data_IF_953931517171
#
_entry.id   IF_953931517171
#
_cell.length_a   1.000
_cell.length_b   1.000
_cell.length_c   1.000
_cell.angle_alpha   90.00
_cell.angle_beta   90.00
_cell.angle_gamma   90.00
#
_symmetry.space_group_name_H-M   'P 1'
#
loop_
_entity.id
_entity.type
_entity.pdbx_description
1 polymer ?
#
# COMPACT_ATOMS: atom_id res chain seq x y z
N UNK A 1 -25.11 30.47 -72.21
CA UNK A 1 -24.76 30.50 -70.52
C UNK A 1 -25.09 28.84 -70.09
N UNK A 2 -25.59 27.90 -71.07
CA UNK A 2 -25.61 27.05 -70.29
C UNK A 2 -24.09 25.79 -70.50
N UNK A 3 -23.28 26.42 -70.91
CA UNK A 3 -21.88 25.38 -71.79
C UNK A 3 -21.43 25.66 -70.83
N UNK A 4 -21.08 26.46 -70.00
CA UNK A 4 -19.73 27.55 -68.88
C UNK A 4 -20.54 26.79 -67.78
N UNK A 5 -21.83 26.64 -67.31
CA UNK A 5 -22.19 25.52 -66.12
C UNK A 5 -21.56 24.30 -66.11
N UNK A 6 -21.83 23.56 -67.09
CA UNK A 6 -21.18 21.94 -67.52
C UNK A 6 -19.53 22.15 -67.15
N UNK A 7 -18.97 23.08 -67.65
CA UNK A 7 -17.39 22.93 -67.59
C UNK A 7 -17.19 23.17 -66.11
N UNK A 8 -17.77 24.14 -65.43
CA UNK A 8 -17.42 24.02 -64.24
C UNK A 8 -17.63 22.86 -63.10
N UNK A 9 -19.13 22.15 -63.72
CA UNK A 9 -19.37 20.98 -62.80
C UNK A 9 -18.08 19.69 -62.85
N UNK A 10 -17.25 19.67 -64.37
CA UNK A 10 -16.88 19.04 -64.42
C UNK A 10 -15.09 18.99 -63.91
N UNK A 11 -15.23 20.31 -63.83
CA UNK A 11 -13.82 20.84 -63.15
C UNK A 11 -13.87 20.88 -61.41
N UNK A 12 -14.99 20.81 -60.88
CA UNK A 12 -15.46 20.93 -59.48
C UNK A 12 -15.75 19.41 -58.92
N UNK A 13 -16.30 18.89 -59.99
CA UNK A 13 -15.42 16.88 -59.58
C UNK A 13 -14.50 16.50 -59.91
N UNK A 14 -13.37 16.92 -61.13
CA UNK A 14 -12.01 16.22 -60.90
C UNK A 14 -11.44 17.10 -59.96
N UNK A 15 -11.11 18.14 -59.15
CA UNK A 15 -11.07 18.47 -58.33
C UNK A 15 -11.14 17.94 -57.17
N UNK A 16 -12.32 17.61 -56.72
CA UNK A 16 -13.35 16.73 -55.48
C UNK A 16 -12.60 15.15 -56.24
N UNK A 17 -12.13 14.82 -56.89
CA UNK A 17 -11.74 13.38 -57.44
C UNK A 17 -9.92 13.32 -57.00
N UNK A 18 -9.52 14.39 -57.24
CA UNK A 18 -8.24 14.23 -57.06
C UNK A 18 -7.61 14.39 -55.68
N UNK A 19 -8.56 15.13 -54.96
CA UNK A 19 -8.46 15.47 -53.07
C UNK A 19 -9.20 14.09 -52.52
N UNK A 20 -9.80 13.10 -53.12
CA UNK A 20 -9.86 11.66 -52.67
C UNK A 20 -9.04 10.17 -52.88
N UNK A 21 -8.10 10.99 -53.74
CA UNK A 21 -6.88 10.01 -54.61
C UNK A 21 -5.96 10.51 -52.97
N UNK A 22 -5.58 11.56 -52.92
CA UNK A 22 -4.74 12.05 -52.35
C UNK A 22 -4.54 11.22 -50.60
N UNK A 23 -5.95 11.28 -49.89
CA UNK A 23 -6.53 10.72 -48.80
C UNK A 23 -6.24 9.58 -48.65
N UNK A 24 -6.36 8.80 -49.71
CA UNK A 24 -6.42 6.99 -49.69
C UNK A 24 -4.47 6.58 -49.68
N UNK A 25 -4.05 7.51 -49.98
CA UNK A 25 -2.61 7.24 -50.14
C UNK A 25 -1.66 7.35 -48.88
N UNK A 26 -2.19 8.23 -48.17
CA UNK A 26 -1.48 8.73 -46.65
C UNK A 26 -2.17 7.42 -45.44
N UNK A 27 -2.98 6.77 -45.88
CA UNK A 27 -3.43 5.68 -44.70
C UNK A 27 -2.71 4.43 -45.25
N UNK A 28 -2.01 4.26 -46.34
CA UNK A 28 -1.87 2.90 -47.04
C UNK A 28 -0.10 3.06 -46.81
N UNK A 29 0.12 3.82 -45.99
CA UNK A 29 1.67 3.61 -45.26
C UNK A 29 1.36 3.97 -43.90
N UNK A 30 0.67 3.58 -42.97
CA UNK A 30 0.49 3.08 -41.69
C UNK A 30 0.13 1.61 -41.62
N UNK A 31 0.42 0.83 -42.62
CA UNK A 31 0.74 -0.72 -42.67
C UNK A 31 2.50 -0.51 -42.47
N UNK A 32 2.96 0.55 -42.30
CA UNK A 32 4.08 0.42 -42.08
C UNK A 32 4.83 0.76 -40.77
N UNK A 33 3.73 1.09 -39.63
CA UNK A 33 4.01 1.54 -38.61
C UNK A 33 4.58 -0.13 -38.11
N UNK A 34 6.33 -0.12 -37.74
CA UNK A 34 6.77 -1.51 -37.54
C UNK A 34 6.10 -1.98 -36.93
N UNK A 35 5.93 -3.36 -36.99
CA UNK A 35 6.17 -3.90 -35.87
C UNK A 35 6.37 -3.89 -34.56
N UNK A 36 6.10 -3.34 -33.26
CA UNK A 36 6.82 -3.03 -31.83
C UNK A 36 7.12 -4.17 -31.74
N UNK A 37 8.82 -4.15 -32.39
CA UNK A 37 9.62 -5.28 -31.57
C UNK A 37 9.66 -5.71 -30.34
N UNK A 38 9.18 -7.12 -29.90
CA UNK A 38 9.13 -7.53 -28.84
C UNK A 38 10.42 -7.48 -28.31
N UNK A 39 10.44 -7.21 -27.07
CA UNK A 39 11.68 -7.36 -26.21
C UNK A 39 12.07 -8.51 -25.51
N UNK A 40 12.36 -8.56 -24.78
CA UNK A 40 13.09 -9.35 -23.59
C UNK A 40 13.77 -8.80 -22.56
N UNK A 41 13.70 -9.58 -21.20
CA UNK A 41 14.46 -9.29 -20.18
C UNK A 41 14.74 -10.51 -19.44
N UNK A 42 15.82 -10.40 -19.02
CA UNK A 42 16.33 -11.24 -18.09
C UNK A 42 16.11 -10.98 -16.49
N UNK A 43 15.42 -12.25 -15.70
CA UNK A 43 15.71 -11.48 -14.25
C UNK A 43 16.27 -12.19 -13.37
N UNK A 44 17.06 -11.96 -12.59
CA UNK A 44 18.46 -12.68 -11.68
C UNK A 44 17.69 -12.02 -10.59
N UNK A 45 17.99 -13.07 -9.44
CA UNK A 45 17.99 -12.76 -8.06
C UNK A 45 18.86 -13.11 -7.16
N UNK A 46 19.35 -12.24 -6.01
CA UNK A 46 20.27 -12.57 -5.13
C UNK A 46 19.26 -12.62 -3.72
N UNK A 47 19.48 -13.65 -3.10
CA UNK A 47 18.87 -14.31 -1.74
C UNK A 47 19.23 -13.53 -0.88
N UNK A 48 18.63 -12.82 0.29
CA UNK A 48 18.95 -12.58 1.49
C UNK A 48 17.94 -13.23 2.58
N UNK A 49 18.50 -14.35 3.08
CA UNK A 49 17.13 -15.03 3.59
C UNK A 49 17.62 -14.65 5.08
N UNK A 50 18.51 -14.35 5.90
CA UNK A 50 18.51 -14.80 6.90
C UNK A 50 18.95 -16.19 7.69
N UNK A 51 18.20 -16.55 8.68
CA UNK A 51 17.67 -18.02 8.87
C UNK A 51 16.54 -18.74 7.98
N UNK A 52 15.75 -17.70 7.39
CA UNK A 52 15.22 -18.39 6.41
C UNK A 52 15.30 -19.66 5.11
N UNK A 53 14.13 -20.49 5.83
CA UNK A 53 14.67 -21.78 4.40
C UNK A 53 14.45 -21.16 3.23
N UNK A 54 15.52 -22.31 2.23
CA UNK A 54 15.28 -21.86 0.92
C UNK A 54 14.24 -22.41 0.13
N UNK A 55 13.24 -20.95 -0.64
CA UNK A 55 11.73 -21.12 -1.06
C UNK A 55 11.67 -22.42 -1.83
N UNK A 56 11.10 -23.38 -2.71
CA UNK A 56 10.73 -24.07 -3.56
C UNK A 56 10.73 -23.39 -5.07
N UNK A 57 10.25 -22.50 -5.30
CA UNK A 57 10.34 -21.41 -6.30
C UNK A 57 10.05 -20.30 -6.09
N UNK A 58 10.06 -18.95 -7.30
CA UNK A 58 9.84 -17.56 -6.60
C UNK A 58 9.09 -17.49 -8.30
N UNK A 59 7.63 -16.60 -7.80
CA UNK A 59 6.99 -15.95 -8.97
C UNK A 59 7.76 -14.92 -8.92
N UNK A 60 7.54 -14.35 -10.72
CA UNK A 60 8.06 -13.24 -11.22
C UNK A 60 6.73 -12.81 -11.81
N UNK A 61 7.05 -11.25 -10.81
CA UNK A 61 5.45 -10.55 -11.52
C UNK A 61 6.14 -9.26 -12.50
N UNK A 62 6.01 -9.08 -13.67
CA UNK A 62 6.38 -7.85 -14.16
C UNK A 62 5.08 -6.84 -14.50
N UNK A 63 4.84 -5.46 -14.22
CA UNK A 63 4.00 -4.44 -14.42
C UNK A 63 4.42 -3.34 -15.34
N UNK A 64 3.72 -3.21 -16.19
CA UNK A 64 3.84 -1.70 -16.79
C UNK A 64 2.60 -1.06 -16.84
N UNK A 65 2.52 -0.47 -15.33
CA UNK A 65 1.23 0.55 -15.28
C UNK A 65 0.46 1.53 -15.73
N UNK A 66 1.61 2.01 -17.10
CA UNK A 66 1.03 2.76 -18.08
C UNK A 66 0.09 2.45 -19.00
N UNK A 67 0.83 1.08 -19.59
CA UNK A 67 -0.04 0.42 -20.61
C UNK A 67 -1.32 -0.59 -20.10
N UNK A 68 -0.71 -0.72 -19.11
CA UNK A 68 -1.76 -1.84 -17.98
C UNK A 68 -1.69 -2.98 -18.49
N UNK A 69 -0.32 -3.59 -19.28
CA UNK A 69 0.69 -4.53 -19.17
C UNK A 69 1.17 -5.49 -18.14
N UNK A 70 1.09 -6.74 -18.12
CA UNK A 70 1.57 -7.78 -17.12
C UNK A 70 1.89 -8.84 -17.43
N UNK A 71 2.75 -9.38 -17.06
CA UNK A 71 3.54 -10.76 -17.54
C UNK A 71 3.57 -11.50 -15.94
N UNK A 72 3.34 -12.27 -15.75
CA UNK A 72 3.96 -13.64 -14.88
C UNK A 72 4.36 -14.90 -15.38
N UNK A 73 5.40 -15.26 -14.22
CA UNK A 73 6.17 -16.42 -14.64
C UNK A 73 6.58 -16.67 -13.68
N UNK A 74 7.11 -18.06 -13.48
CA UNK A 74 8.13 -18.29 -12.11
C UNK A 74 9.56 -19.13 -12.43
N UNK A 75 10.16 -18.80 -11.09
CA UNK A 75 11.71 -19.28 -11.76
C UNK A 75 12.27 -20.02 -10.27
N UNK A 76 13.41 -21.05 -10.64
CA UNK A 76 13.78 -21.63 -9.48
C UNK A 76 15.10 -20.42 -8.32
N UNK A 77 14.92 -20.83 -7.34
CA UNK A 77 15.83 -19.92 -5.82
C UNK A 77 17.05 -19.52 -6.76
N UNK A 78 17.77 -20.58 -7.25
CA UNK A 78 19.11 -20.23 -7.76
C UNK A 78 19.40 -19.96 -9.32
N UNK A 79 18.24 -19.69 -10.20
CA UNK A 79 18.57 -19.57 -11.35
C UNK A 79 18.34 -18.12 -11.85
N UNK A 80 17.92 -17.85 -12.60
CA UNK A 80 17.71 -16.84 -13.86
C UNK A 80 16.45 -17.13 -14.58
N UNK A 81 15.32 -16.36 -14.96
CA UNK A 81 14.15 -16.62 -16.13
C UNK A 81 14.30 -15.29 -17.23
N UNK A 82 14.20 -15.91 -17.98
CA UNK A 82 13.81 -15.07 -19.57
C UNK A 82 12.80 -14.48 -19.53
N UNK A 83 11.94 -13.61 -19.70
CA UNK A 83 10.60 -13.05 -19.88
C UNK A 83 10.83 -12.64 -21.12
N UNK A 84 9.78 -12.98 -22.61
CA UNK A 84 9.85 -12.92 -23.73
C UNK A 84 9.10 -11.82 -24.04
N UNK A 85 8.41 -11.28 -25.22
CA UNK A 85 7.27 -10.74 -25.97
C UNK A 85 6.63 -9.60 -24.78
N UNK A 86 8.35 -8.71 -24.32
CA UNK A 86 7.98 -7.76 -23.90
C UNK A 86 7.68 -6.35 -25.00
N UNK A 87 6.47 -5.51 -24.58
CA UNK A 87 6.74 -4.08 -25.08
C UNK A 87 7.27 -3.39 -24.42
N UNK A 88 8.04 -2.30 -25.35
CA UNK A 88 9.10 -1.20 -24.70
C UNK A 88 8.06 -0.41 -23.60
N UNK A 89 9.10 0.11 -22.33
CA UNK A 89 8.55 0.68 -21.33
C UNK A 89 8.90 0.57 -20.20
N UNK A 90 8.48 1.17 -19.20
CA UNK A 90 8.98 1.72 -17.84
C UNK A 90 8.05 0.03 -17.04
N UNK A 91 8.41 -0.50 -16.39
CA UNK A 91 8.29 -1.98 -15.57
C UNK A 91 8.68 -1.48 -14.20
N UNK A 92 7.53 -2.16 -13.37
CA UNK A 92 7.77 -2.80 -11.60
C UNK A 92 8.05 -4.33 -12.09
N UNK A 93 9.39 -5.15 -11.51
CA UNK A 93 9.50 -6.11 -11.55
C UNK A 93 9.06 -6.61 -9.96
N UNK A 94 8.44 -7.34 -9.17
CA UNK A 94 8.00 -8.34 -8.16
C UNK A 94 8.62 -9.38 -8.23
N UNK A 95 9.30 -10.14 -7.17
CA UNK A 95 9.22 -11.36 -7.11
C UNK A 95 8.85 -11.76 -5.43
N UNK A 96 8.00 -12.55 -5.52
CA UNK A 96 7.69 -13.03 -4.10
C UNK A 96 7.75 -14.45 -4.15
N UNK A 97 7.74 -15.39 -2.74
CA UNK A 97 7.42 -16.68 -2.99
C UNK A 97 6.76 -16.78 -1.30
N UNK A 98 6.21 -17.90 -0.68
CA UNK A 98 6.21 -18.68 0.36
C UNK A 98 6.21 -19.88 1.06
N UNK A 99 6.57 -20.09 2.24
CA UNK A 99 7.13 -21.48 2.15
C UNK A 99 6.77 -21.53 3.97
N UNK A 100 6.25 -22.52 4.17
CA UNK A 100 5.65 -23.11 5.64
C UNK A 100 6.64 -24.25 5.78
N UNK A 101 7.41 -24.28 7.07
CA UNK A 101 8.49 -25.06 7.53
C UNK A 101 8.50 -24.97 8.98
N UNK A 102 8.79 -25.98 10.08
CA UNK A 102 8.47 -25.93 11.32
C UNK A 102 7.34 -25.09 12.02
N UNK A 103 6.41 -24.98 11.51
CA UNK A 103 5.38 -23.98 12.45
C UNK A 103 5.60 -22.69 11.97
N UNK A 104 5.56 -22.17 11.07
CA UNK A 104 6.57 -20.82 10.79
C UNK A 104 5.76 -20.99 8.97
N UNK A 105 5.00 -19.51 8.73
CA UNK A 105 5.28 -19.38 7.62
C UNK A 105 6.15 -18.69 7.28
N UNK A 106 7.45 -18.13 5.99
CA UNK A 106 7.78 -17.59 5.50
C UNK A 106 7.43 -16.77 4.53
N UNK A 107 7.81 -15.63 4.43
CA UNK A 107 7.27 -15.10 3.16
C UNK A 107 8.60 -14.59 2.42
N UNK A 108 8.75 -14.65 0.95
CA UNK A 108 9.76 -14.17 0.19
C UNK A 108 9.58 -12.79 -0.57
N UNK A 109 9.88 -11.88 -0.35
CA UNK A 109 9.89 -10.40 -1.70
C UNK A 109 10.83 -9.85 -1.57
N UNK A 110 10.83 -9.15 -2.59
CA UNK A 110 11.43 -8.17 -3.74
C UNK A 110 11.03 -7.89 -5.17
N UNK A 111 11.53 -6.28 -4.91
CA UNK A 111 10.96 -5.98 -5.93
C UNK A 111 12.30 -4.58 -6.78
N UNK A 112 11.87 -4.58 -8.13
CA UNK A 112 12.57 -2.81 -8.62
C UNK A 112 11.22 -2.45 -9.37
N UNK A 113 11.40 -1.53 -8.89
CA UNK A 113 11.05 -0.49 -10.01
C UNK A 113 11.55 1.13 -11.12
N UNK A 114 10.77 1.46 -11.58
CA UNK A 114 11.13 2.20 -12.93
C UNK A 114 12.44 1.46 -13.60
N UNK A 115 12.14 0.43 -14.05
CA UNK A 115 13.06 -0.39 -15.11
C UNK A 115 12.85 0.19 -15.75
N UNK A 116 13.81 0.82 -16.78
CA UNK A 116 13.46 1.16 -18.21
C UNK A 116 13.84 -0.11 -19.23
N UNK A 117 12.99 -0.67 -20.16
CA UNK A 117 13.35 -2.11 -20.95
C UNK A 117 12.71 -1.20 -22.75
N UNK A 118 13.93 -0.79 -22.88
CA UNK A 118 13.95 -0.26 -24.39
C UNK A 118 14.82 -1.37 -25.27
N UNK A 119 15.46 -1.55 -24.87
CA UNK A 119 16.82 -2.85 -25.47
C UNK A 119 16.11 -4.53 -25.07
N UNK A 120 16.67 -5.18 -26.16
CA UNK A 120 16.45 -6.46 -25.81
C UNK A 120 17.51 -7.29 -24.74
N UNK A 121 16.98 -8.30 -24.13
CA UNK A 121 17.59 -9.09 -23.11
C UNK A 121 18.05 -8.42 -21.80
N UNK A 122 17.08 -7.45 -21.55
CA UNK A 122 17.37 -6.33 -20.37
C UNK A 122 17.74 -7.37 -19.24
N UNK A 123 19.01 -7.38 -18.47
CA UNK A 123 19.20 -7.58 -17.19
C UNK A 123 19.38 -6.98 -16.24
N UNK A 124 18.54 -7.29 -15.14
CA UNK A 124 17.59 -7.15 -14.04
C UNK A 124 17.97 -7.79 -13.30
N UNK A 125 18.31 -7.46 -11.75
CA UNK A 125 18.62 -8.48 -10.59
C UNK A 125 17.84 -7.90 -9.36
N UNK A 126 16.79 -8.61 -8.84
CA UNK A 126 16.12 -8.18 -7.42
C UNK A 126 16.50 -9.06 -6.67
N UNK A 127 16.71 -8.04 -5.54
CA UNK A 127 17.41 -8.33 -4.01
C UNK A 127 15.76 -8.69 -3.73
N UNK A 128 15.78 -10.32 -2.97
CA UNK A 128 15.40 -10.98 -2.09
C UNK A 128 15.03 -10.85 -0.84
N UNK A 129 14.38 -10.66 0.13
CA UNK A 129 14.46 -10.49 1.13
C UNK A 129 13.45 -11.75 1.79
N UNK A 130 13.79 -12.26 3.12
CA UNK A 130 12.65 -13.20 4.02
C UNK A 130 12.52 -12.69 5.25
N UNK A 131 10.71 -12.75 5.20
CA UNK A 131 10.38 -12.43 6.73
C UNK A 131 9.53 -13.76 7.18
N UNK A 132 8.99 -13.64 8.64
CA UNK A 132 8.32 -14.49 8.71
C UNK A 132 6.63 -13.94 8.98
N UNK A 133 5.50 -14.33 8.29
CA UNK A 133 4.14 -13.75 8.59
C UNK A 133 4.15 -13.36 9.90
N UNK A 134 3.61 -12.30 10.06
CA UNK A 134 3.16 -11.79 11.28
C UNK A 134 2.16 -12.65 11.89
N UNK A 135 2.09 -12.41 13.14
CA UNK A 135 0.62 -12.92 14.09
C UNK A 135 -0.37 -12.01 13.91
N UNK A 136 -0.24 -10.77 14.27
CA UNK A 136 -1.10 -9.25 13.59
C UNK A 136 -0.61 -8.62 12.80
N UNK A 137 -1.93 -8.58 11.76
CA UNK A 137 -2.15 -8.26 10.41
C UNK A 137 -3.35 -6.61 10.27
N UNK A 138 -2.59 -5.82 9.43
CA UNK A 138 -3.93 -4.86 8.77
C UNK A 138 -4.29 -5.68 8.04
N UNK A 139 -6.07 -5.01 8.85
CA UNK A 139 -7.30 -6.54 8.34
C UNK A 139 -7.95 -5.35 7.64
N UNK A 140 -8.60 -4.05 7.58
CA UNK A 140 -8.90 -3.15 7.09
C UNK A 140 -8.55 -1.54 7.50
N UNK A 141 -7.90 -0.60 6.82
CA UNK A 141 -7.81 0.56 6.56
C UNK A 141 -8.67 1.42 6.25
N UNK A 142 -9.34 2.26 6.60
CA UNK A 142 -10.50 3.31 6.05
C UNK A 142 -9.26 4.34 6.07
N UNK A 143 -9.01 5.34 5.31
CA UNK A 143 -7.96 6.62 5.20
C UNK A 143 -8.35 7.30 4.11
N UNK A 144 -9.14 7.20 3.14
CA UNK A 144 -8.99 8.18 2.35
C UNK A 144 -10.09 9.82 2.45
N UNK A 145 -10.95 9.36 3.77
CA UNK A 145 -11.70 10.46 4.04
C UNK A 145 -12.99 10.51 3.74
N UNK A 146 -14.29 11.21 3.93
CA UNK A 146 -15.51 11.35 2.97
C UNK A 146 -15.73 12.56 2.65
N UNK A 147 -16.92 13.01 2.04
CA UNK A 147 -17.49 14.04 1.83
C UNK A 147 -18.37 14.58 2.58
N UNK A 148 -18.81 16.01 2.94
CA UNK A 148 -19.97 16.23 3.64
C UNK A 148 -21.39 16.61 3.01
N UNK A 149 -21.86 16.22 3.51
CA UNK A 149 -23.02 17.13 2.82
C UNK A 149 -23.47 18.02 1.72
N UNK A 150 -22.64 19.07 1.86
CA UNK A 150 -22.19 19.74 1.13
C UNK A 150 -21.05 19.97 0.19
N UNK A 151 -20.57 19.09 -0.09
CA UNK A 151 -19.26 18.72 -0.35
C UNK A 151 -17.99 18.70 -0.31
N UNK A 152 -18.04 19.43 1.30
CA UNK A 152 -16.92 19.83 1.62
C UNK A 152 -16.38 18.27 2.45
N UNK A 153 -14.81 18.41 2.65
CA UNK A 153 -13.48 17.04 3.12
C UNK A 153 -13.77 17.80 4.22
N UNK A 154 -14.04 15.85 4.85
CA UNK A 154 -13.97 15.13 6.34
C UNK A 154 -12.68 14.17 6.30
N UNK A 155 -12.10 13.99 7.26
CA UNK A 155 -11.25 13.15 7.01
C UNK A 155 -10.58 12.67 8.72
N UNK A 156 -11.71 12.74 9.65
CA UNK A 156 -10.83 12.46 11.00
C UNK A 156 -12.36 11.09 11.28
N UNK A 157 -12.79 10.88 10.30
CA UNK A 157 -13.54 9.42 10.51
C UNK A 157 -12.39 8.08 10.08
N UNK A 158 -10.74 8.70 10.33
CA UNK A 158 -9.72 7.45 9.58
C UNK A 158 -9.85 6.37 10.49
N UNK A 159 -9.39 4.89 10.27
CA UNK A 159 -9.49 4.02 11.56
C UNK A 159 -8.21 2.32 10.65
N UNK A 160 -7.94 2.10 11.65
CA UNK A 160 -6.90 0.66 11.40
C UNK A 160 -7.44 0.14 12.58
N UNK A 161 -7.82 -1.47 11.29
CA UNK A 161 -8.14 -2.09 11.95
C UNK A 161 -6.96 -3.22 12.02
N UNK A 162 -6.63 -3.66 13.40
CA UNK A 162 -5.33 -5.13 13.60
C UNK A 162 -6.24 -5.94 14.07
N UNK A 163 -5.62 -7.10 12.97
CA UNK A 163 -6.47 -8.25 13.07
C UNK A 163 -4.89 -9.45 14.07
N UNK A 164 -5.55 -10.52 14.90
CA UNK A 164 -5.23 -11.51 15.29
C UNK A 164 -5.41 -13.05 14.09
N UNK A 165 -4.49 -12.91 13.19
CA UNK A 165 -4.10 -13.72 12.23
C UNK A 165 -3.41 -15.43 12.44
N UNK A 166 -3.23 -15.38 13.57
CA UNK A 166 -2.80 -16.75 13.92
C UNK A 166 -3.51 -17.08 15.21
N UNK A 167 -2.87 -18.54 15.44
CA UNK A 167 -3.55 -19.40 16.14
C UNK A 167 -3.41 -19.44 17.84
N UNK A 168 -2.90 -18.26 18.14
CA UNK A 168 -2.30 -18.44 19.23
C UNK A 168 -2.70 -16.84 19.83
N UNK A 169 -3.13 -16.48 21.20
CA UNK A 169 -4.03 -15.30 21.72
C UNK A 169 -2.08 -14.34 22.18
N UNK A 170 -2.21 -13.33 21.08
CA UNK A 170 -1.79 -12.09 20.69
C UNK A 170 -1.59 -11.08 22.56
N UNK A 171 -0.71 -10.39 22.59
CA UNK A 171 -0.53 -8.86 23.39
C UNK A 171 -0.44 -8.29 23.36
N UNK A 172 -1.84 -7.24 22.62
CA UNK A 172 -1.03 -5.89 22.36
C UNK A 172 -1.06 -4.67 22.93
N UNK A 173 -0.37 -5.39 24.38
CA UNK A 173 0.38 -4.01 25.07
C UNK A 173 1.54 -3.68 24.80
N UNK A 174 1.73 -2.23 24.40
CA UNK A 174 2.77 -1.61 23.74
C UNK A 174 3.45 -1.73 22.12
N UNK A 175 1.90 -2.57 21.71
CA UNK A 175 1.84 -2.43 20.11
C UNK A 175 2.04 -0.83 19.81
N UNK A 176 3.16 -0.58 18.88
CA UNK A 176 2.71 0.76 18.20
C UNK A 176 2.63 0.61 16.77
N UNK A 177 2.06 1.61 16.44
CA UNK A 177 1.63 1.81 14.83
C UNK A 177 2.17 3.67 14.54
N UNK A 178 3.53 2.99 12.98
CA UNK A 178 4.03 3.87 12.85
C UNK A 178 3.68 4.65 11.65
N UNK A 179 3.38 5.77 10.97
CA UNK A 179 3.59 6.27 9.42
C UNK A 179 5.16 6.82 9.26
N UNK A 180 5.09 5.94 8.01
CA UNK A 180 6.53 6.04 7.59
C UNK A 180 7.37 7.15 6.49
N UNK A 181 8.06 7.84 6.39
CA UNK A 181 8.64 9.09 5.79
C UNK A 181 8.87 8.59 4.17
N UNK A 182 8.38 8.97 3.17
CA UNK A 182 7.30 10.69 3.24
C UNK A 182 6.18 10.07 3.66
N UNK A 183 5.60 11.76 3.89
CA UNK A 183 3.91 11.54 4.20
C UNK A 183 3.11 10.87 3.10
N UNK A 184 3.47 10.74 1.69
CA UNK A 184 3.00 10.79 0.22
C UNK A 184 4.01 9.67 -0.05
N UNK A 185 3.44 9.45 -1.31
CA UNK A 185 4.71 8.59 -2.30
C UNK A 185 4.32 9.57 -3.09
N UNK A 186 6.43 9.62 -3.17
CA UNK A 186 6.79 10.97 -4.41
C UNK A 186 8.15 10.33 -4.82
N UNK A 187 8.20 11.21 -5.81
CA UNK A 187 10.08 10.90 -6.64
C UNK A 187 11.01 11.48 -5.98
N UNK A 188 10.75 12.50 -4.98
CA UNK A 188 11.64 12.99 -4.03
C UNK A 188 11.82 12.54 -2.99
N UNK A 189 11.82 11.56 -2.76
CA UNK A 189 12.34 10.79 -1.45
C UNK A 189 13.29 11.23 -0.70
N UNK A 190 13.55 11.26 0.63
CA UNK A 190 14.04 12.00 1.88
C UNK A 190 15.82 11.30 1.56
N UNK A 191 16.39 11.78 1.29
CA UNK A 191 18.17 11.63 1.29
C UNK A 191 18.22 11.23 2.81
N UNK A 192 18.73 9.85 3.09
CA UNK A 192 19.06 9.34 4.68
C UNK A 192 20.33 9.94 4.74
N UNK A 193 21.45 10.15 5.87
CA UNK A 193 22.70 9.99 6.18
C UNK A 193 23.52 9.28 5.31
N UNK A 194 24.57 9.18 4.89
CA UNK A 194 25.35 7.83 4.69
C UNK A 194 26.20 7.44 5.69
N UNK A 195 25.67 7.32 7.12
CA UNK A 195 25.91 6.31 8.15
C UNK A 195 24.42 5.74 8.41
N UNK A 196 23.66 5.88 7.55
CA UNK A 196 21.80 4.90 7.52
C UNK A 196 22.19 3.97 6.13
N UNK A 197 22.05 2.70 6.77
CA UNK A 197 21.72 1.65 6.02
C UNK A 197 19.84 1.30 5.72
N UNK A 198 19.52 2.41 4.98
CA UNK A 198 17.81 1.93 5.27
C UNK A 198 17.47 0.37 4.17
N UNK A 199 18.28 -0.48 4.01
CA UNK A 199 17.77 -2.14 4.38
C UNK A 199 17.65 -3.04 5.29
N UNK A 200 18.09 -1.69 6.17
CA UNK A 200 17.93 -2.29 7.71
C UNK A 200 16.84 -1.52 8.51
N UNK A 201 16.36 -0.56 8.20
CA UNK A 201 15.79 0.36 9.19
C UNK A 201 14.49 0.83 8.04
N UNK A 202 13.09 1.79 8.51
CA UNK A 202 12.34 2.14 8.25
C UNK A 202 12.51 3.66 9.15
N UNK A 203 11.94 4.67 8.56
CA UNK A 203 11.92 6.29 9.25
C UNK A 203 10.61 6.65 9.36
N UNK A 204 10.28 6.65 10.81
CA UNK A 204 9.14 7.11 11.09
C UNK A 204 8.88 8.78 11.34
N UNK A 205 7.42 9.28 11.00
CA UNK A 205 7.12 10.40 10.54
C UNK A 205 6.57 10.63 12.21
N UNK A 206 5.91 9.60 12.33
CA UNK A 206 5.25 9.87 14.03
C UNK A 206 5.07 8.29 14.41
N UNK A 207 4.56 8.43 15.73
CA UNK A 207 4.45 6.57 16.37
C UNK A 207 3.95 6.89 17.56
N UNK A 208 2.34 5.90 17.83
CA UNK A 208 1.89 5.68 18.84
C UNK A 208 1.39 4.93 19.03
N UNK A 209 1.67 4.50 21.09
CA UNK A 209 1.69 3.02 21.20
C UNK A 209 0.73 3.12 22.02
N UNK A 210 0.21 1.41 21.60
CA UNK A 210 -0.53 1.03 22.94
C UNK A 210 0.08 1.06 24.16
N UNK A 211 -1.11 1.40 25.30
CA UNK A 211 -0.41 1.59 26.67
C UNK A 211 0.61 0.52 27.42
N UNK A 212 1.45 1.11 28.11
CA UNK A 212 1.77 -0.40 28.66
C UNK A 212 1.77 -0.62 30.17
N UNK A 213 0.58 -0.43 30.13
CA UNK A 213 -0.20 -0.30 32.00
C UNK A 213 -0.40 -1.90 32.13
N UNK A 214 -1.22 -2.24 31.15
CA UNK A 214 -1.81 -4.04 31.43
C UNK A 214 -1.92 -4.68 30.16
N UNK A 215 -2.23 -5.81 30.33
CA UNK A 215 -2.27 -6.66 29.42
C UNK A 215 -3.18 -6.51 28.42
N UNK A 216 -3.23 -6.52 27.07
CA UNK A 216 -4.14 -6.31 26.31
C UNK A 216 -4.49 -7.90 25.40
N UNK A 217 -5.08 -9.22 25.91
CA UNK A 217 -5.12 -9.94 25.10
C UNK A 217 -6.23 -9.96 24.38
N UNK A 218 -5.43 -10.45 22.44
CA UNK A 218 -6.43 -10.28 21.38
C UNK A 218 -6.29 -11.84 21.21
N UNK A 219 -7.56 -12.83 21.13
CA UNK A 219 -7.88 -14.18 21.00
C UNK A 219 -7.37 -14.16 19.21
N UNK A 220 -7.00 -15.51 18.36
CA UNK A 220 -7.20 -15.49 17.05
C UNK A 220 -8.69 -15.24 16.35
N UNK A 221 -8.33 -14.32 15.62
CA UNK A 221 -9.99 -13.89 15.03
C UNK A 221 -10.62 -12.68 15.60
N UNK A 222 -9.97 -12.37 16.58
CA UNK A 222 -10.59 -10.58 17.58
C UNK A 222 -9.44 -9.74 16.65
N UNK A 223 -9.70 -8.41 16.57
CA UNK A 223 -9.48 -7.20 15.84
C UNK A 223 -9.71 -6.29 17.01
N UNK A 224 -8.82 -5.36 16.65
CA UNK A 224 -8.94 -3.91 17.83
C UNK A 224 -8.81 -2.98 16.41
N UNK A 225 -9.55 -2.01 16.95
CA UNK A 225 -9.43 -0.82 15.94
C UNK A 225 -8.74 0.06 17.30
N UNK A 226 -8.14 0.71 15.80
CA UNK A 226 -7.58 1.87 16.48
C UNK A 226 -7.66 3.47 15.42
N UNK A 227 -8.34 4.65 15.89
CA UNK A 227 -9.61 5.29 15.30
C UNK A 227 -8.45 6.43 15.31
N UNK A 228 -8.59 7.58 14.66
CA UNK A 228 -7.96 8.90 14.47
C UNK A 228 -8.76 9.77 15.48
N UNK A 229 -10.21 9.29 15.71
CA UNK A 229 -11.05 10.04 17.05
C UNK A 229 -12.02 8.61 16.93
N UNK A 230 -12.10 8.39 18.45
CA UNK A 230 -13.29 7.62 18.77
C UNK A 230 -14.65 7.84 18.60
N UNK A 231 -15.24 8.66 17.64
CA UNK A 231 -16.44 9.15 17.79
C UNK A 231 -17.50 8.47 17.13
N UNK A 232 -18.76 9.17 17.09
CA UNK A 232 -20.02 9.02 16.05
C UNK A 232 -19.69 9.96 14.99
N UNK A 233 -19.07 9.47 14.08
CA UNK A 233 -18.71 10.39 12.85
C UNK A 233 -20.05 10.92 12.35
N UNK A 234 -21.23 10.17 12.69
CA UNK A 234 -23.00 10.55 11.66
C UNK A 234 -23.11 11.37 12.49
N UNK A 235 -22.83 12.21 13.48
CA UNK A 235 -23.42 13.30 14.02
C UNK A 235 -23.44 14.55 13.70
N UNK A 236 -24.62 15.14 13.56
CA UNK A 236 -25.06 16.34 12.84
C UNK A 236 -23.82 17.37 12.76
N UNK A 237 -23.51 17.51 13.95
CA UNK A 237 -21.77 18.34 14.05
C UNK A 237 -20.47 18.03 13.39
N UNK A 238 -20.38 16.73 13.23
CA UNK A 238 -19.15 16.17 12.16
C UNK A 238 -19.37 15.74 10.71
N UNK A 239 -19.77 14.83 10.26
CA UNK A 239 -20.29 14.42 8.97
C UNK A 239 -21.02 13.44 8.78
N UNK A 240 -22.60 13.81 8.67
CA UNK A 240 -23.69 12.96 8.76
C UNK A 240 -23.51 12.08 7.98
N UNK A 241 -22.88 12.17 6.50
CA UNK A 241 -22.65 11.50 5.78
C UNK A 241 -21.15 10.08 5.83
N UNK A 242 -20.87 10.51 6.73
CA UNK A 242 -19.26 9.32 7.24
C UNK A 242 -19.94 7.69 7.02
N UNK A 243 -19.27 7.59 5.88
CA UNK A 243 -19.40 5.80 6.24
C UNK A 243 -19.09 5.39 7.57
N UNK A 244 -18.57 5.46 8.71
CA UNK A 244 -18.59 4.75 9.78
C UNK A 244 -18.92 6.06 11.02
N UNK A 245 -18.88 4.75 12.57
CA UNK A 245 -18.99 4.69 13.59
C UNK A 245 -18.36 4.23 14.26
N UNK A 246 -17.67 4.98 15.09
CA UNK A 246 -16.05 4.61 15.71
C UNK A 246 -16.09 4.74 17.35
N UNK A 247 -17.56 4.61 18.17
CA UNK A 247 -17.56 4.69 18.71
C UNK A 247 -17.06 3.43 19.79
N UNK A 248 -16.94 2.24 19.01
CA UNK A 248 -16.65 1.20 19.89
C UNK A 248 -15.30 0.86 19.49
N UNK A 249 -14.29 1.59 19.17
CA UNK A 249 -12.40 1.77 18.95
C UNK A 249 -12.15 1.14 20.12
N UNK A 250 -11.13 0.27 20.19
CA UNK A 250 -10.31 -0.04 21.43
C UNK A 250 -9.36 1.10 22.31
N UNK A 251 -8.46 1.86 20.80
CA UNK A 251 -8.03 2.76 20.97
C UNK A 251 -7.87 3.83 20.08
N UNK A 252 -7.70 5.21 20.48
CA UNK A 252 -7.78 6.43 19.89
C UNK A 252 -6.23 7.50 20.11
N UNK A 253 -6.34 8.40 19.01
CA UNK A 253 -5.03 8.82 19.06
C UNK A 253 -5.48 10.48 19.38
N UNK A 254 -5.86 10.43 20.79
CA UNK A 254 -6.33 12.15 21.53
C UNK A 254 -4.80 12.35 21.68
N UNK A 255 -5.04 13.79 21.42
CA UNK A 255 -3.88 14.44 22.17
C UNK A 255 -4.52 15.49 22.92
N UNK A 256 -5.24 15.80 22.52
CA UNK A 256 -5.89 16.90 23.29
C UNK A 256 -7.75 17.19 23.11
N UNK A 257 -8.48 17.44 23.93
CA UNK A 257 -10.08 17.61 23.72
C UNK A 257 -10.04 18.99 23.21
N UNK A 258 -11.50 19.42 22.35
CA UNK A 258 -11.92 20.64 21.67
C UNK A 258 -13.05 20.55 21.79
N UNK A 259 -14.08 21.68 21.30
CA UNK A 259 -15.27 21.39 21.05
C UNK A 259 -15.31 20.41 19.94
N UNK A 260 -14.96 19.95 18.88
CA UNK A 260 -15.45 19.08 18.32
C UNK A 260 -14.57 17.58 18.64
N UNK A 261 -13.43 17.28 19.70
CA UNK A 261 -12.72 16.15 19.79
C UNK A 261 -13.04 16.02 20.72
N UNK A 262 -13.83 15.09 21.62
CA UNK A 262 -14.61 14.33 22.67
C UNK A 262 -13.27 13.46 22.92
N UNK A 263 -13.15 13.05 24.25
CA UNK A 263 -12.68 12.02 25.03
C UNK A 263 -13.42 10.82 25.47
N UNK A 264 -13.87 9.87 24.51
CA UNK A 264 -14.88 8.92 24.08
C UNK A 264 -14.11 7.59 25.13
N UNK A 265 -14.98 6.31 25.39
CA UNK A 265 -14.60 5.48 26.43
C UNK A 265 -13.33 4.16 25.69
N UNK A 266 -12.83 4.95 24.47
CA UNK A 266 -11.77 4.39 23.59
C UNK A 266 -10.50 4.71 24.39
N UNK A 267 -9.59 3.48 24.49
CA UNK A 267 -8.44 3.69 25.41
C UNK A 267 -7.61 4.72 24.67
N UNK A 268 -6.54 5.92 25.35
CA UNK A 268 -5.80 6.77 24.39
C UNK A 268 -4.40 6.00 24.37
N UNK A 269 -4.07 5.86 23.04
CA UNK A 269 -2.79 5.70 22.77
C UNK A 269 -1.44 7.03 23.51
N UNK A 270 -0.32 6.33 23.69
CA UNK A 270 1.05 7.16 24.04
C UNK A 270 1.15 7.60 22.81
N UNK A 271 1.28 9.05 22.48
CA UNK A 271 2.34 9.51 21.42
C UNK A 271 3.85 9.64 21.48
N UNK A 272 4.23 8.44 21.26
CA UNK A 272 5.69 7.90 21.77
C UNK A 272 6.79 8.89 20.61
N UNK A 273 6.64 9.16 19.35
CA UNK A 273 7.52 10.13 18.65
C UNK A 273 6.25 10.97 17.78
N UNK A 274 6.45 13.07 17.77
CA UNK A 274 5.95 13.05 17.01
C UNK A 274 6.57 14.24 17.06
N UNK A 275 7.30 14.44 16.32
CA UNK A 275 8.18 16.41 16.19
C UNK A 275 7.19 16.93 15.52
N UNK A 276 6.32 17.26 15.63
CA UNK A 276 4.97 18.23 15.58
C UNK A 276 4.18 17.99 15.86
N UNK A 277 3.51 18.07 17.00
CA UNK A 277 1.96 17.61 17.41
C UNK A 277 0.64 18.33 17.00
N UNK A 278 0.15 17.97 16.47
CA UNK A 278 -1.14 19.05 16.39
C UNK A 278 -2.20 17.57 17.34
N UNK A 279 -3.43 18.30 17.66
CA UNK A 279 -4.98 17.80 18.77
C UNK A 279 -4.98 15.79 18.30
N UNK A 280 -5.21 15.90 17.22
CA UNK A 280 -4.94 14.39 16.58
C UNK A 280 -4.01 14.23 15.69
N UNK A 281 -4.03 12.84 15.50
CA UNK A 281 -3.31 12.29 14.95
C UNK A 281 -3.49 12.63 13.45
N UNK A 282 -3.29 12.97 12.52
CA UNK A 282 -3.97 13.55 10.71
C UNK A 282 -2.86 12.87 10.29
N UNK A 283 -3.41 11.77 9.55
CA UNK A 283 -2.57 10.91 8.47
C UNK A 283 -3.18 11.52 6.89
N UNK A 284 -2.17 11.21 5.90
CA UNK A 284 -3.07 11.78 4.42
C UNK A 284 -4.02 10.62 4.19
N UNK A 285 -4.52 11.46 3.40
CA UNK A 285 -5.71 11.18 2.80
C UNK A 285 -5.11 10.34 1.09
N UNK A 286 -4.30 11.02 1.20
CA UNK A 286 -3.40 10.61 -0.31
C UNK A 286 -2.86 9.25 -0.12
N UNK A 287 -3.11 8.20 0.78
CA UNK A 287 -2.30 7.33 1.13
C UNK A 287 -0.98 7.28 2.10
N UNK A 288 -1.07 6.66 2.79
CA UNK A 288 0.39 6.99 4.19
C UNK A 288 0.71 5.41 3.99
N UNK A 289 2.41 5.65 4.33
CA UNK A 289 3.00 3.96 4.71
C UNK A 289 3.01 3.94 6.34
N UNK A 290 2.33 2.61 6.32
CA UNK A 290 2.22 2.33 7.76
C UNK A 290 2.81 0.80 8.42
N UNK A 291 4.01 0.69 9.37
CA UNK A 291 4.04 -0.39 9.90
C UNK A 291 3.35 -0.49 11.85
N UNK A 292 3.13 -1.79 11.57
CA UNK A 292 2.89 -2.10 13.31
C UNK A 292 4.36 -3.05 13.63
N UNK A 293 4.77 -2.77 14.89
CA UNK A 293 5.60 -3.01 15.15
C UNK A 293 6.07 -3.41 16.88
N UNK A 294 7.07 -3.81 17.60
CA UNK A 294 6.89 -3.90 18.98
C UNK A 294 8.08 -3.23 19.33
N UNK A 295 8.01 -1.98 20.05
CA UNK A 295 9.54 -1.67 20.39
C UNK A 295 10.61 -2.36 21.32
N UNK A 296 11.47 -2.66 20.88
CA UNK A 296 12.74 -3.48 22.08
C UNK A 296 12.99 -2.76 22.74
N UNK A 297 13.30 -1.49 22.65
CA UNK A 297 13.20 -0.51 24.03
C UNK A 297 12.46 0.82 23.99
N UNK A 298 12.58 1.81 25.03
CA UNK A 298 11.36 3.25 24.90
C UNK A 298 12.19 3.97 23.63
N UNK A 299 11.24 4.85 23.44
CA UNK A 299 11.91 6.07 22.46
C UNK A 299 13.16 6.63 22.44
N UNK A 300 14.40 6.36 21.79
CA UNK A 300 15.44 6.96 22.48
C UNK A 300 16.20 7.69 21.27
N UNK A 301 16.50 9.08 22.24
CA UNK A 301 16.81 10.08 21.12
C UNK A 301 18.02 9.76 19.74
N UNK A 302 18.83 8.60 20.61
CA UNK A 302 19.95 7.64 19.69
C UNK A 302 19.60 7.58 18.18
N UNK A 303 18.61 7.34 18.43
CA UNK A 303 17.47 6.74 16.84
C UNK A 303 17.33 7.69 16.10
N UNK A 304 17.21 9.37 16.40
CA UNK A 304 16.66 10.30 15.94
C UNK A 304 17.35 10.76 14.16
N UNK A 305 17.18 10.99 12.92
CA UNK A 305 17.81 10.66 12.26
C UNK A 305 17.11 11.59 11.54
N UNK A 306 17.48 12.64 10.96
CA UNK A 306 17.48 13.55 10.15
C UNK A 306 17.66 13.98 8.75
N UNK A 307 17.11 13.84 7.11
CA UNK A 307 17.55 13.97 6.25
C UNK A 307 18.28 14.47 5.77
N UNK A 308 19.12 14.75 4.65
CA UNK A 308 20.50 15.56 3.94
C UNK A 308 19.30 16.54 3.79
N UNK A 309 19.96 18.05 4.03
CA UNK A 309 19.34 19.24 3.83
C UNK A 309 17.48 19.08 4.42
N UNK A 310 17.11 18.70 5.78
CA UNK A 310 15.69 19.23 6.03
C UNK A 310 16.15 18.99 7.70
N UNK A 311 15.18 20.03 8.39
CA UNK A 311 15.48 19.61 10.04
C UNK A 311 14.13 18.84 10.63
N UNK A 312 13.80 18.55 9.91
CA UNK A 312 12.31 17.16 10.47
C UNK A 312 13.15 16.24 10.58
N UNK A 313 12.93 15.81 12.42
CA UNK A 313 13.87 14.37 12.61
C UNK A 313 12.58 13.98 12.39
N UNK A 314 13.15 12.17 12.20
CA UNK A 314 12.35 10.65 11.77
C UNK A 314 12.87 10.10 13.26
N UNK A 315 12.00 8.75 13.48
CA UNK A 315 12.64 7.54 14.11
C UNK A 315 12.83 6.86 13.09
N UNK A 316 13.99 6.08 13.83
CA UNK A 316 14.62 4.84 13.17
C UNK A 316 13.96 4.06 13.68
N UNK A 317 13.45 2.62 12.80
CA UNK A 317 12.98 1.36 13.29
C UNK A 317 13.69 0.31 12.46
N UNK A 318 14.06 -0.70 13.26
CA UNK A 318 14.63 -2.02 12.68
C UNK A 318 13.56 -2.38 11.82
N UNK A 319 14.10 -2.67 11.00
CA UNK A 319 13.42 -3.94 10.03
C UNK A 319 12.76 -4.94 10.50
N UNK A 320 13.76 -5.61 11.40
CA UNK A 320 13.27 -7.15 12.44
C UNK A 320 12.50 -7.20 13.54
N UNK A 321 12.11 -5.37 14.22
CA UNK A 321 10.58 -5.23 15.44
C UNK A 321 9.76 -5.21 14.21
N UNK A 322 9.61 -4.88 13.26
CA UNK A 322 8.33 -4.61 12.14
C UNK A 322 7.69 -6.70 12.34
N UNK A 323 6.39 -6.36 12.98
CA UNK A 323 4.70 -6.99 12.81
C UNK A 323 4.60 -7.03 11.66
N UNK A 324 3.60 -6.03 10.74
CA UNK A 324 3.16 -5.83 9.71
C UNK A 324 3.20 -4.49 8.87
N UNK A 325 3.26 -4.65 7.55
CA UNK A 325 3.63 -3.39 7.24
C UNK A 325 2.36 -3.13 6.17
N UNK A 326 2.07 -1.36 5.40
CA UNK A 326 1.03 -1.21 4.34
C UNK A 326 1.10 -0.32 4.07
N UNK A 327 1.48 -0.36 2.81
CA UNK A 327 2.11 0.91 1.39
C UNK A 327 0.46 0.74 0.90
N UNK A 328 0.18 2.51 1.18
CA UNK A 328 -0.90 2.80 0.40
C UNK A 328 -0.32 4.16 -0.32
N UNK A 329 -0.82 4.17 -1.43
CA UNK A 329 -0.85 5.36 -2.37
C UNK A 329 -1.88 5.59 -3.23
N UNK A 330 -1.91 7.07 -3.69
CA UNK A 330 -2.93 7.69 -4.01
C UNK A 330 -3.79 7.22 -5.39
N UNK A 331 -2.78 6.37 -6.30
CA UNK A 331 -3.44 5.50 -7.46
C UNK A 331 -2.35 4.65 -7.86
N UNK A 332 -2.89 3.66 -8.62
CA UNK A 332 -2.11 2.27 -8.88
C UNK A 332 -0.83 2.97 -10.12
N UNK A 333 -0.78 3.87 -10.50
CA UNK A 333 0.21 5.06 -10.98
C UNK A 333 1.67 4.70 -10.15
N UNK A 334 1.47 5.30 -9.15
CA UNK A 334 2.54 5.21 -7.77
C UNK A 334 2.83 5.03 -6.86
N UNK A 335 2.70 3.15 -7.76
CA UNK A 335 3.36 2.05 -7.01
C UNK A 335 4.86 2.36 -7.12
N UNK A 336 4.97 2.65 -8.03
CA UNK A 336 6.63 2.82 -8.59
C UNK A 336 7.49 3.94 -7.44
N UNK A 337 6.55 4.60 -6.99
CA UNK A 337 7.32 5.72 -5.57
C UNK A 337 6.88 5.64 -4.65
N UNK A 338 7.03 3.81 -4.13
CA UNK A 338 6.29 3.16 -2.72
C UNK A 338 7.59 3.42 -2.15
N UNK A 339 7.23 3.36 -0.38
CA UNK A 339 8.04 4.03 0.62
C UNK A 339 8.83 2.89 1.01
N UNK A 340 8.01 2.00 1.44
CA UNK A 340 8.29 0.75 2.37
C UNK A 340 9.02 -0.24 1.60
N UNK A 341 10.61 -1.13 2.17
CA UNK A 341 11.22 -1.84 1.63
C UNK A 341 10.59 -3.04 1.26
N UNK A 342 11.04 -3.60 -0.18
CA UNK A 342 10.40 -4.83 -0.60
C UNK A 342 9.96 -5.90 0.39
N UNK A 343 10.58 -6.16 1.28
CA UNK A 343 11.08 -7.07 2.53
C UNK A 343 9.75 -6.83 3.75
N UNK A 344 9.44 -5.53 3.43
CA UNK A 344 7.82 -5.56 4.44
C UNK A 344 6.70 -5.51 3.72
N UNK A 345 6.69 -5.05 2.32
CA UNK A 345 6.05 -4.84 1.71
C UNK A 345 6.08 -4.65 -0.08
N UNK A 346 5.95 -5.53 -0.75
CA UNK A 346 6.77 -5.70 -2.36
C UNK A 346 5.85 -5.06 -2.83
N UNK A 347 3.94 -4.51 -2.73
CA UNK A 347 3.54 -3.97 -3.17
C UNK A 347 2.65 -2.12 -2.86
N UNK A 348 1.80 -2.08 -3.22
CA UNK A 348 1.02 -1.30 -2.74
C UNK A 348 -0.43 -1.26 -3.21
N UNK A 349 -1.39 -0.95 -1.89
CA UNK A 349 -3.01 -0.85 -1.90
C UNK A 349 -3.01 0.65 -2.43
N UNK A 350 -4.18 0.83 -2.97
CA UNK A 350 -4.85 2.48 -2.97
C UNK A 350 -6.49 2.19 -3.14
N UNK A 351 -7.01 3.32 -2.91
CA UNK A 351 -8.94 3.05 -3.55
C UNK A 351 -8.97 4.16 -4.68
N UNK A 352 -7.74 3.96 -4.82
CA UNK A 352 -8.00 5.36 -5.97
C UNK A 352 -8.17 6.75 -6.31
N UNK A 353 -8.11 7.39 -5.04
CA UNK A 353 -8.59 8.67 -4.62
C UNK A 353 -8.82 9.10 -3.72
N UNK A 354 -9.09 9.99 -3.46
CA UNK A 354 -9.61 11.16 -2.21
C UNK A 354 -11.16 11.11 -1.68
N UNK A 355 -11.35 11.10 -0.34
CA UNK A 355 -12.60 11.50 -0.05
C UNK A 355 -13.84 10.87 -1.06
N UNK A 356 -13.53 9.20 -0.78
CA UNK A 356 -14.42 8.15 -1.76
C UNK A 356 -15.44 7.57 -1.16
N UNK A 357 -14.99 7.53 0.39
CA UNK A 357 -15.87 6.58 1.47
C UNK A 357 -15.96 5.84 1.50
N UNK A 358 -14.53 4.71 0.57
CA UNK A 358 -14.24 3.36 0.56
C UNK A 358 -13.10 3.23 1.44
N UNK A 359 -12.27 1.78 1.92
CA UNK A 359 -11.26 1.21 1.87
C UNK A 359 -10.56 0.76 1.90
N UNK A 360 -9.46 0.20 1.84
CA UNK A 360 -8.61 -0.98 1.88
C UNK A 360 -9.04 -2.22 2.88
N UNK A 361 -9.00 -3.59 2.34
CA UNK A 361 -9.50 -4.74 3.23
C UNK A 361 -8.48 -5.69 2.41
N UNK A 362 -7.75 -6.52 3.46
CA UNK A 362 -6.82 -7.58 3.24
C UNK A 362 -8.37 -8.66 2.86
N UNK A 363 -7.71 -9.64 2.16
CA UNK A 363 -8.56 -10.74 1.47
C UNK A 363 -8.61 -11.74 2.34
N UNK A 364 -9.44 -12.85 2.38
CA UNK A 364 -9.38 -14.00 3.29
C UNK A 364 -8.46 -15.47 2.19
N UNK A 365 -7.84 -15.42 2.73
CA UNK A 365 -6.89 -16.72 1.93
C UNK A 365 -8.03 -18.22 2.27
N UNK A 366 -8.51 -18.21 3.47
CA UNK A 366 -9.20 -19.29 4.05
C UNK A 366 -10.31 -19.37 5.08
N UNK A 367 -11.45 -19.69 5.04
CA UNK A 367 -11.93 -19.78 6.27
C UNK A 367 -12.38 -20.91 7.09
N UNK A 368 -11.81 -21.09 8.32
CA UNK A 368 -11.64 -22.17 9.49
C UNK A 368 -12.58 -22.25 10.46
N UNK A 369 -12.62 -23.45 10.73
CA UNK A 369 -13.80 -23.84 11.80
C UNK A 369 -13.99 -23.08 12.81
N UNK A 370 -15.77 -22.77 12.95
CA UNK A 370 -15.88 -21.41 13.77
C UNK A 370 -16.37 -20.49 13.01
N UNK A 371 -15.75 -20.11 10.90
CA UNK A 371 -16.10 -19.05 10.64
C UNK A 371 -15.24 -18.12 10.50
N UNK A 372 -13.94 -18.57 11.76
CA UNK A 372 -12.63 -17.57 11.79
C UNK A 372 -11.73 -17.34 10.30
N UNK A 373 -11.90 -16.32 9.92
CA UNK A 373 -11.12 -16.13 8.70
C UNK A 373 -9.76 -16.12 8.79
N UNK A 374 -9.01 -16.69 7.92
CA UNK A 374 -7.30 -16.06 7.93
C UNK A 374 -7.23 -15.78 6.83
N UNK A 375 -6.48 -14.63 6.57
CA UNK A 375 -5.84 -13.35 5.57
C UNK A 375 -5.01 -13.55 4.65
N UNK A 376 -4.57 -13.00 4.04
CA UNK A 376 -3.77 -13.15 2.74
C UNK A 376 -2.40 -12.19 3.61
N UNK A 377 -1.34 -12.70 3.51
CA UNK A 377 -0.46 -12.09 4.23
C UNK A 377 1.17 -12.51 3.54
N UNK A 378 1.04 -12.01 2.44
CA UNK A 378 2.18 -12.73 1.17
C UNK A 378 2.99 -11.12 1.21
N UNK A 379 3.25 -10.36 1.96
CA UNK A 379 3.65 -8.65 2.26
C UNK A 379 4.29 -8.46 0.62
N UNK A 380 2.67 -8.38 -0.05
CA UNK A 380 2.63 -7.27 -1.10
C UNK A 380 1.09 -6.77 -0.91
N UNK A 381 1.12 -5.92 -0.44
CA UNK A 381 -0.29 -4.87 -0.50
C UNK A 381 -0.96 -4.77 -1.86
N UNK A 382 -0.43 -4.98 -2.76
CA UNK A 382 -0.81 -5.22 -3.95
C UNK A 382 -1.96 -6.24 -4.07
N UNK A 383 -1.28 -7.08 -4.05
CA UNK A 383 -1.72 -8.37 -3.67
C UNK A 383 -3.20 -8.82 -2.69
N UNK A 384 -2.21 -8.41 -1.62
CA UNK A 384 -3.13 -8.94 -0.26
C UNK A 384 -4.80 -8.18 0.06
N UNK A 385 -4.32 -6.76 -0.83
CA UNK A 385 -5.98 -5.92 -0.62
C UNK A 385 -6.83 -5.91 -1.48
N UNK A 386 -7.89 -5.64 -1.49
CA UNK A 386 -8.85 -4.82 -2.04
C UNK A 386 -10.13 -3.94 -1.80
N UNK A 387 -10.60 -3.25 -2.50
CA UNK A 387 -11.14 -1.93 -2.17
C UNK A 387 -12.47 -2.22 -1.53
N UNK A 388 -13.37 -1.99 -0.60
CA UNK A 388 -14.58 -2.23 -0.24
C UNK A 388 -14.97 -1.23 0.19
N UNK A 389 -16.51 -0.87 -0.07
CA UNK A 389 -17.35 0.09 0.07
C UNK A 389 -18.66 -0.36 0.56
N UNK A 390 -19.29 -0.07 1.49
CA UNK A 390 -18.54 0.82 2.31
C UNK A 390 -17.83 -0.04 2.89
N UNK A 391 -16.51 1.12 3.84
CA UNK A 391 -15.82 0.45 5.27
C UNK A 391 -16.57 -0.03 6.42
N UNK A 392 -16.33 -0.87 6.75
CA UNK A 392 -16.79 -1.93 7.73
C UNK A 392 -16.02 -1.99 8.60
N UNK A 393 -16.00 -1.68 9.82
CA UNK A 393 -15.12 -2.16 10.90
C UNK A 393 -15.31 -4.11 10.86
N UNK A 394 -14.90 -4.63 11.31
CA UNK A 394 -14.98 -6.28 12.02
C UNK A 394 -15.39 -7.11 10.49
N UNK A 395 -14.86 -6.92 9.50
CA UNK A 395 -15.62 -7.44 8.35
C UNK A 395 -15.06 -8.77 8.70
N UNK A 396 -15.90 -9.84 8.24
CA UNK A 396 -15.41 -11.34 7.68
C UNK A 396 -15.66 -11.63 9.10
N UNK A 397 -16.64 -11.81 9.98
CA UNK A 397 -16.73 -12.31 11.56
C UNK A 397 -15.55 -12.09 12.35
N UNK A 398 -14.76 -10.88 12.10
CA UNK A 398 -13.76 -10.38 13.24
C UNK A 398 -14.42 -10.11 14.08
N UNK A 399 -13.98 -10.20 15.43
CA UNK A 399 -14.75 -9.97 16.65
C UNK A 399 -14.14 -8.82 18.04
N UNK A 400 -14.52 -8.81 18.48
CA UNK A 400 -14.35 -7.12 19.19
C UNK A 400 -13.18 -8.09 20.55
N UNK A 401 -12.42 -7.85 21.46
CA UNK A 401 -11.87 -8.35 22.10
C UNK A 401 -12.73 -8.43 23.67
N UNK A 402 -12.85 -9.48 24.30
CA UNK A 402 -13.92 -8.94 25.82
C UNK A 402 -13.40 -8.20 26.40
N UNK A 403 -11.98 -7.31 26.73
CA UNK A 403 -12.03 -6.60 27.63
C UNK A 403 -12.68 -5.05 27.14
N UNK A 404 -12.73 -5.43 26.09
CA UNK A 404 -13.90 -4.08 25.10
C UNK A 404 -14.97 -4.05 25.71
N UNK A 405 -15.35 -3.32 26.98
CA UNK A 405 -16.67 -3.23 27.68
C UNK A 405 -18.06 -2.36 26.86
N UNK A 406 -17.56 -1.20 26.40
CA UNK A 406 -18.10 -0.39 25.33
C UNK A 406 -18.91 -0.32 24.29
N UNK A 407 -18.60 -1.40 23.77
CA UNK A 407 -18.31 -1.80 22.63
C UNK A 407 -20.19 -2.17 21.78
#
# INVERSE_FOLDING_TARGET
MSDMKNRYKIILIAVLAMFSAVSCQQFSDVSKIGEVESLSAVVNVSLNLGSAPMPDALNVKMINYSERYEVNTTMNPNGTVTIPDIIPGIYTITVTSEKSQDGFTYNYSGNVVNVDIVTNNKQITVNVGASKSGALVFKEVYYCGSRTPTGGSYFRDQFYEIYNNSETVQNVRNLSIAMIAPMTATANKPVWPATEDPSLFVYALQIWSVPNDKDYPLNPGESIIIAQMADDHQKSNLNPTSPVNLLSAEFETLVNTTSLIQDNPAINMVMSFWPSPTPQWLTTVFGGAFVIYYPNEPINPANFVTPVGLTTRHYRIPIEDVVDALELVGNATQVQLKRMPAVLDAGAATVGGTYLSVSVARKVKETVDGGRAILFDTNNSSEDFEVMNPPVIRRYGAVAPSWNTWK
#
